data_IF_342483518009
#
_entry.id   IF_342483518009
#
_cell.length_a   1.000
_cell.length_b   1.000
_cell.length_c   1.000
_cell.angle_alpha   90.00
_cell.angle_beta   90.00
_cell.angle_gamma   90.00
#
_symmetry.space_group_name_H-M   'P 1'
#
loop_
_entity.id
_entity.type
_entity.pdbx_description
1 polymer ?
#
# COMPACT_ATOMS: atom_id res chain seq x y z
N UNK A 1 4.39 23.91 -67.65
CA UNK A 1 4.98 23.59 -69.15
C UNK A 1 5.34 22.31 -69.12
N UNK A 2 4.71 21.72 -70.27
CA UNK A 2 5.11 20.08 -70.61
C UNK A 2 6.36 19.36 -70.41
N UNK A 3 6.86 18.38 -70.56
CA UNK A 3 6.90 17.51 -71.22
C UNK A 3 7.09 15.89 -70.59
N UNK A 4 6.26 14.97 -70.66
CA UNK A 4 6.42 13.94 -71.51
C UNK A 4 7.40 12.77 -71.32
N UNK A 5 7.25 11.49 -71.36
CA UNK A 5 6.23 10.21 -71.34
C UNK A 5 7.05 9.07 -72.18
N UNK A 6 6.87 8.08 -71.30
CA UNK A 6 5.95 6.78 -72.63
C UNK A 6 5.62 5.51 -71.36
N UNK A 7 4.73 4.95 -72.20
CA UNK A 7 4.05 3.82 -72.56
C UNK A 7 4.63 2.72 -72.68
N UNK A 8 4.05 1.40 -72.33
CA UNK A 8 3.95 0.37 -72.57
C UNK A 8 3.87 -0.63 -71.67
N UNK A 9 3.08 -1.76 -71.42
CA UNK A 9 1.76 -2.68 -72.20
C UNK A 9 0.97 -3.45 -71.72
N UNK A 10 -0.36 -3.62 -71.65
CA UNK A 10 -1.16 -4.49 -71.31
C UNK A 10 -0.62 -5.83 -72.30
N UNK A 11 -1.06 -6.32 -71.61
CA UNK A 11 -1.49 -7.70 -71.78
C UNK A 11 -1.99 -8.78 -70.73
N UNK A 12 -3.32 -9.16 -71.08
CA UNK A 12 -4.48 -9.82 -70.44
C UNK A 12 -4.09 -11.12 -70.57
N UNK A 13 -4.71 -12.20 -70.08
CA UNK A 13 -5.57 -13.36 -69.82
C UNK A 13 -4.74 -14.39 -69.22
N UNK A 14 -5.57 -15.61 -68.88
CA UNK A 14 -6.79 -15.24 -67.45
C UNK A 14 -6.64 -17.06 -67.21
N UNK A 15 -6.95 -17.23 -65.83
CA UNK A 15 -7.94 -18.64 -65.18
C UNK A 15 -6.78 -19.31 -64.62
N UNK A 16 -6.95 -19.64 -63.30
CA UNK A 16 -7.64 -20.77 -62.40
C UNK A 16 -8.44 -20.75 -61.48
N UNK A 17 -9.30 -20.72 -61.00
CA UNK A 17 -10.47 -21.15 -59.63
C UNK A 17 -9.40 -21.09 -57.99
N UNK A 18 -9.49 -20.11 -57.41
CA UNK A 18 -9.12 -20.11 -56.35
C UNK A 18 -10.59 -20.76 -55.56
N UNK A 19 -10.76 -21.46 -54.86
CA UNK A 19 -11.79 -21.70 -53.63
C UNK A 19 -11.99 -20.94 -52.86
N UNK A 20 -13.23 -20.48 -52.52
CA UNK A 20 -14.01 -19.60 -51.68
C UNK A 20 -13.70 -19.96 -50.35
N UNK A 21 -12.60 -19.93 -49.68
CA UNK A 21 -13.14 -20.04 -48.19
C UNK A 21 -13.55 -18.50 -47.80
N UNK A 22 -14.51 -18.89 -47.67
CA UNK A 22 -15.54 -17.73 -46.72
C UNK A 22 -15.17 -17.48 -45.60
N UNK A 23 -14.16 -16.88 -45.55
CA UNK A 23 -13.55 -16.11 -44.71
C UNK A 23 -14.21 -15.22 -43.95
N UNK A 24 -15.23 -15.73 -43.15
CA UNK A 24 -16.24 -13.98 -42.69
C UNK A 24 -15.03 -13.34 -41.68
N UNK A 25 -14.45 -12.53 -42.49
CA UNK A 25 -13.90 -11.56 -42.34
C UNK A 25 -14.55 -9.98 -42.24
N UNK A 26 -15.04 -9.61 -41.30
CA UNK A 26 -15.67 -8.31 -41.03
C UNK A 26 -15.83 -7.82 -42.57
N UNK A 27 -16.81 -7.56 -43.00
CA UNK A 27 -17.01 -6.59 -43.97
C UNK A 27 -16.59 -4.94 -43.45
N UNK A 28 -16.48 -4.73 -44.48
CA UNK A 28 -16.07 -2.84 -44.09
C UNK A 28 -17.18 -1.96 -44.15
N UNK A 29 -18.06 -2.52 -43.27
CA UNK A 29 -19.67 -1.80 -43.02
C UNK A 29 -20.46 -2.37 -41.91
N UNK A 30 -19.78 -3.49 -41.49
CA UNK A 30 -19.99 -3.56 -39.59
C UNK A 30 -18.65 -3.15 -38.65
N UNK A 31 -18.83 -1.87 -38.03
CA UNK A 31 -18.19 -1.14 -37.14
C UNK A 31 -18.27 -2.05 -35.93
N UNK A 32 -16.58 -2.57 -35.45
CA UNK A 32 -16.42 -4.03 -34.86
C UNK A 32 -16.62 -3.04 -33.22
N UNK A 33 -16.56 -1.80 -33.30
CA UNK A 33 -16.33 -0.98 -32.17
C UNK A 33 -17.71 -0.81 -31.51
N UNK A 34 -18.67 -1.92 -31.76
CA UNK A 34 -20.38 -1.63 -31.39
C UNK A 34 -20.56 -3.10 -30.86
N UNK A 35 -20.03 -3.58 -29.86
CA UNK A 35 -20.73 -4.19 -28.81
C UNK A 35 -21.34 -3.82 -28.32
N UNK A 36 -22.83 -3.55 -28.67
CA UNK A 36 -23.83 -2.45 -28.22
C UNK A 36 -24.38 -3.79 -26.73
N UNK A 37 -23.76 -3.46 -25.27
CA UNK A 37 -24.30 -4.28 -24.76
C UNK A 37 -25.30 -3.99 -23.44
N UNK A 38 -25.59 -2.74 -23.57
CA UNK A 38 -26.34 -1.53 -23.28
C UNK A 38 -27.74 -2.06 -23.11
N UNK A 39 -28.04 -4.03 -23.43
CA UNK A 39 -29.56 -4.36 -23.73
C UNK A 39 -29.12 -5.58 -23.14
N UNK A 40 -28.36 -6.10 -22.08
CA UNK A 40 -28.26 -7.60 -21.72
C UNK A 40 -28.58 -6.84 -20.46
N UNK A 41 -29.32 -8.09 -19.71
CA UNK A 41 -29.19 -7.71 -18.10
C UNK A 41 -28.15 -7.48 -17.22
N UNK A 42 -27.15 -7.80 -17.40
CA UNK A 42 -25.83 -7.56 -16.79
C UNK A 42 -25.10 -6.55 -16.67
N UNK A 43 -25.51 -5.08 -17.88
CA UNK A 43 -24.93 -3.94 -18.55
C UNK A 43 -25.75 -2.97 -19.40
N UNK A 44 -27.07 -3.34 -18.28
CA UNK A 44 -28.04 -2.55 -19.15
C UNK A 44 -28.76 -1.26 -18.19
N UNK A 45 -28.42 -1.15 -16.86
CA UNK A 45 -28.66 -0.44 -16.19
C UNK A 45 -29.73 -0.56 -14.96
N UNK A 46 -30.15 -1.59 -15.17
CA UNK A 46 -31.46 -2.16 -14.57
C UNK A 46 -31.38 -3.29 -13.93
N UNK A 47 -31.78 -3.58 -12.76
CA UNK A 47 -31.90 -4.99 -11.90
C UNK A 47 -33.04 -5.62 -12.38
N UNK A 48 -32.66 -7.01 -13.44
CA UNK A 48 -33.68 -7.48 -14.06
C UNK A 48 -34.23 -8.72 -13.65
N UNK A 49 -33.62 -8.79 -12.03
CA UNK A 49 -34.44 -9.77 -11.38
C UNK A 49 -34.87 -9.41 -9.95
N UNK A 50 -34.78 -8.10 -10.21
CA UNK A 50 -35.24 -7.30 -8.92
C UNK A 50 -34.83 -7.60 -7.19
N UNK A 51 -33.49 -8.01 -7.46
CA UNK A 51 -32.70 -8.47 -6.32
C UNK A 51 -32.33 -7.37 -5.00
N UNK A 52 -32.28 -6.36 -6.05
CA UNK A 52 -31.59 -5.21 -5.43
C UNK A 52 -30.34 -4.57 -5.80
N UNK A 53 -29.60 -5.58 -6.41
CA UNK A 53 -28.18 -5.54 -7.10
C UNK A 53 -28.90 -5.10 -8.82
N UNK A 54 -27.66 -4.44 -9.61
CA UNK A 54 -27.97 -4.05 -10.83
C UNK A 54 -26.24 -4.09 -11.70
N UNK A 55 -26.67 -4.93 -12.99
CA UNK A 55 -25.14 -4.80 -13.69
C UNK A 55 -24.00 -5.52 -12.83
N UNK A 56 -22.88 -5.38 -13.11
CA UNK A 56 -21.56 -5.89 -12.90
C UNK A 56 -21.84 -5.74 -11.25
N UNK A 57 -22.56 -5.33 -10.65
CA UNK A 57 -22.81 -5.41 -8.97
C UNK A 57 -23.98 -6.32 -8.74
N UNK A 58 -24.49 -6.31 -9.47
CA UNK A 58 -25.43 -7.73 -9.01
C UNK A 58 -24.51 -8.94 -8.89
N UNK A 59 -24.92 -9.60 -8.60
CA UNK A 59 -24.54 -11.17 -7.92
C UNK A 59 -24.53 -12.51 -9.07
N UNK A 60 -25.55 -12.10 -9.65
CA UNK A 60 -26.05 -12.69 -10.10
C UNK A 60 -25.64 -12.87 -11.86
N UNK A 61 -25.09 -11.51 -12.40
CA UNK A 61 -23.91 -11.09 -12.91
C UNK A 61 -22.42 -12.39 -12.90
N UNK A 62 -22.13 -12.34 -12.22
CA UNK A 62 -20.52 -13.44 -11.77
C UNK A 62 -19.76 -12.40 -12.30
N UNK A 63 -19.42 -11.24 -12.38
CA UNK A 63 -18.73 -9.75 -13.10
C UNK A 63 -18.85 -9.95 -13.86
N UNK A 64 -19.77 -10.44 -15.05
CA UNK A 64 -19.85 -10.55 -16.72
C UNK A 64 -20.71 -9.51 -17.24
N UNK A 65 -20.85 -8.53 -17.83
CA UNK A 65 -21.02 -7.66 -18.53
C UNK A 65 -21.72 -8.62 -19.98
N UNK A 66 -21.70 -9.51 -20.32
CA UNK A 66 -22.45 -10.13 -21.36
C UNK A 66 -23.20 -11.23 -21.45
N UNK A 67 -23.57 -11.90 -19.65
CA UNK A 67 -24.28 -12.30 -19.30
C UNK A 67 -25.80 -12.14 -19.35
N UNK A 68 -26.58 -13.18 -20.06
CA UNK A 68 -28.24 -12.88 -20.57
C UNK A 68 -28.64 -13.35 -19.25
N UNK A 69 -28.62 -13.48 -18.12
CA UNK A 69 -29.59 -13.28 -16.88
C UNK A 69 -28.99 -12.76 -15.62
N UNK A 70 -29.39 -12.35 -14.68
CA UNK A 70 -29.48 -11.96 -13.51
C UNK A 70 -29.90 -12.96 -12.06
N UNK A 71 -31.07 -13.60 -12.58
CA UNK A 71 -31.41 -14.74 -11.78
C UNK A 71 -30.27 -15.55 -11.32
N UNK A 72 -29.77 -15.46 -9.80
CA UNK A 72 -29.02 -16.23 -9.18
C UNK A 72 -28.13 -15.40 -8.04
N UNK A 73 -28.79 -15.52 -6.98
CA UNK A 73 -27.93 -15.05 -5.89
C UNK A 73 -27.28 -16.38 -5.66
N UNK A 74 -25.87 -16.10 -5.84
CA UNK A 74 -25.02 -17.46 -5.21
C UNK A 74 -25.21 -18.27 -4.05
N UNK A 75 -24.76 -19.32 -4.09
CA UNK A 75 -25.24 -20.27 -2.81
C UNK A 75 -24.70 -19.71 -1.61
N UNK A 76 -23.61 -19.32 -2.11
CA UNK A 76 -23.09 -18.50 -0.86
C UNK A 76 -23.40 -17.03 -0.24
N UNK A 77 -24.04 -16.45 -0.32
CA UNK A 77 -24.62 -15.43 -0.48
C UNK A 77 -26.35 -15.04 -0.30
N UNK A 78 -27.16 -16.78 -0.13
CA UNK A 78 -28.61 -16.82 -0.66
C UNK A 78 -29.44 -17.07 0.49
N UNK A 79 -28.90 -17.32 1.79
CA UNK A 79 -29.50 -17.18 3.13
C UNK A 79 -29.62 -18.43 3.42
N UNK A 80 -29.73 -20.04 2.61
CA UNK A 80 -29.96 -20.70 2.59
C UNK A 80 -28.69 -22.12 2.34
N UNK A 81 -28.86 -23.09 3.90
CA UNK A 81 -28.10 -23.98 3.54
C UNK A 81 -28.06 -25.05 2.15
N UNK A 82 -27.54 -24.70 1.22
CA UNK A 82 -27.56 -25.41 -0.19
C UNK A 82 -26.80 -26.46 -0.20
N UNK A 83 -25.97 -26.88 1.13
CA UNK A 83 -25.41 -28.27 1.12
C UNK A 83 -25.70 -29.17 2.07
N UNK A 84 -26.71 -28.49 3.25
CA UNK A 84 -26.96 -29.32 4.55
C UNK A 84 -26.37 -29.46 5.46
N UNK A 85 -25.23 -29.38 5.45
CA UNK A 85 -24.41 -28.83 6.49
C UNK A 85 -24.76 -28.49 8.05
N UNK A 86 -25.55 -27.56 8.33
CA UNK A 86 -26.19 -26.66 9.02
C UNK A 86 -25.76 -25.24 9.08
N UNK A 87 -24.70 -24.92 8.30
CA UNK A 87 -24.18 -23.66 8.25
C UNK A 87 -24.91 -22.66 6.69
N UNK A 88 -24.21 -21.34 6.47
CA UNK A 88 -25.47 -20.78 5.74
C UNK A 88 -24.33 -19.68 5.48
N UNK A 89 -23.68 -19.54 3.87
CA UNK A 89 -23.14 -18.51 3.51
C UNK A 89 -21.87 -18.04 3.68
N UNK A 90 -21.18 -17.14 2.77
CA UNK A 90 -19.85 -16.56 3.24
C UNK A 90 -19.85 -16.21 4.38
N UNK A 91 -18.40 -16.57 4.88
CA UNK A 91 -18.52 -16.16 6.44
C UNK A 91 -18.88 -17.24 7.77
N UNK A 92 -19.59 -17.95 7.64
CA UNK A 92 -19.76 -18.99 8.48
C UNK A 92 -19.97 -20.85 7.99
N UNK A 93 -20.28 -20.64 6.22
CA UNK A 93 -19.93 -21.96 5.48
C UNK A 93 -18.32 -21.95 5.31
N UNK A 94 -17.92 -23.15 5.31
CA UNK A 94 -16.81 -23.60 4.94
C UNK A 94 -16.39 -23.58 3.81
N UNK A 95 -17.90 -24.23 2.87
CA UNK A 95 -17.72 -24.31 1.39
C UNK A 95 -17.98 -23.10 0.30
N UNK A 96 -17.91 -22.41 1.02
CA UNK A 96 -18.09 -20.56 0.75
C UNK A 96 -16.84 -19.97 0.93
N UNK A 97 -15.70 -19.99 -0.49
CA UNK A 97 -14.58 -19.31 -0.89
C UNK A 97 -14.69 -18.08 -0.55
N UNK A 98 -15.78 -17.60 -1.28
CA UNK A 98 -16.23 -16.14 -1.58
C UNK A 98 -17.88 -15.69 -1.41
N UNK A 99 -18.29 -14.73 -0.91
CA UNK A 99 -19.79 -14.74 -1.37
C UNK A 99 -19.99 -14.82 -2.20
N UNK A 100 -19.73 -14.57 -3.64
CA UNK A 100 -20.02 -14.99 -4.87
C UNK A 100 -20.43 -16.32 -5.11
N UNK A 101 -19.29 -17.04 -4.53
CA UNK A 101 -19.58 -18.55 -4.52
C UNK A 101 -21.13 -19.41 -5.02
N UNK A 102 -20.89 -19.92 -6.00
CA UNK A 102 -22.26 -20.57 -6.45
C UNK A 102 -22.40 -22.03 -5.80
N UNK A 103 -21.66 -22.70 -5.09
CA UNK A 103 -21.89 -23.68 -4.47
C UNK A 103 -21.11 -23.63 -2.79
N UNK A 104 -22.08 -24.32 -1.61
CA UNK A 104 -21.67 -24.23 -0.54
C UNK A 104 -21.22 -25.56 -0.07
N UNK A 105 -20.84 -26.28 -1.00
CA UNK A 105 -20.68 -27.86 -0.53
C UNK A 105 -19.43 -27.76 -0.39
N UNK A 106 -19.38 -28.36 1.32
CA UNK A 106 -18.01 -28.14 2.09
C UNK A 106 -17.21 -29.26 0.69
N UNK A 107 -16.41 -28.88 0.05
CA UNK A 107 -15.62 -29.47 -0.90
C UNK A 107 -14.59 -30.10 0.52
N UNK A 108 -14.44 -31.70 1.06
CA UNK A 108 -13.20 -32.06 1.96
C UNK A 108 -12.21 -31.54 1.54
N UNK A 109 -11.38 -30.49 1.98
CA UNK A 109 -9.81 -30.16 1.94
C UNK A 109 -9.33 -31.60 1.21
N UNK A 110 -9.00 -31.18 0.22
CA UNK A 110 -8.70 -32.09 -1.12
C UNK A 110 -7.59 -33.14 -0.51
N UNK A 111 -6.55 -32.54 0.47
CA UNK A 111 -5.92 -33.20 1.04
C UNK A 111 -6.12 -34.29 2.17
N UNK A 112 -7.68 -34.19 1.99
CA UNK A 112 -8.82 -35.22 3.16
C UNK A 112 -9.52 -35.84 2.55
N UNK A 113 -10.40 -35.66 1.36
CA UNK A 113 -11.08 -36.41 0.39
C UNK A 113 -11.02 -37.45 -0.08
N UNK A 114 -9.75 -38.25 0.24
CA UNK A 114 -9.51 -39.61 -0.24
C UNK A 114 -9.14 -39.69 -2.28
N UNK A 115 -8.98 -38.29 -2.67
CA UNK A 115 -8.84 -38.64 -4.75
C UNK A 115 -7.23 -37.76 -4.17
N UNK A 116 -6.68 -38.06 -5.63
CA UNK A 116 -5.36 -37.55 -6.36
C UNK A 116 -6.02 -36.28 -6.63
N UNK A 117 -5.70 -35.24 -6.49
CA UNK A 117 -6.74 -33.80 -6.74
C UNK A 117 -5.53 -33.45 -7.40
N UNK A 118 -4.50 -33.61 -7.52
CA UNK A 118 -3.13 -32.81 -8.46
C UNK A 118 -2.38 -33.90 -9.81
N UNK A 119 -3.05 -35.26 -9.28
CA UNK A 119 -2.53 -35.98 -10.64
C UNK A 119 -1.21 -36.85 -9.98
N UNK A 120 -0.59 -36.55 -9.20
CA UNK A 120 1.03 -36.72 -8.62
C UNK A 120 0.91 -38.25 -8.47
N UNK A 121 -0.55 -38.70 -8.14
CA UNK A 121 -0.48 -40.80 -7.64
C UNK A 121 -0.34 -40.41 -6.41
N UNK A 122 -0.14 -39.74 -5.66
CA UNK A 122 -0.27 -39.78 -3.78
C UNK A 122 -1.86 -39.09 -3.86
N UNK A 123 -2.69 -38.90 -2.81
CA UNK A 123 -4.25 -38.85 -2.76
C UNK A 123 -4.65 -38.11 -1.71
N UNK A 124 -3.44 -38.31 -0.32
CA UNK A 124 -3.88 -37.44 0.92
C UNK A 124 -2.97 -37.07 1.96
N UNK A 125 -3.06 -36.16 2.82
CA UNK A 125 -2.21 -36.08 4.06
C UNK A 125 -2.04 -37.34 5.16
N UNK A 126 -1.18 -37.67 5.37
CA UNK A 126 0.02 -37.63 5.59
C UNK A 126 0.92 -38.46 3.97
N UNK A 127 0.26 -39.21 3.38
CA UNK A 127 1.02 -39.73 2.01
C UNK A 127 1.08 -38.74 1.02
N UNK A 128 0.56 -38.01 1.26
CA UNK A 128 0.71 -36.46 0.02
C UNK A 128 2.07 -35.38 0.61
N UNK A 129 2.30 -35.44 -0.48
CA UNK A 129 4.01 -34.34 -0.40
C UNK A 129 3.18 -32.62 -0.50
N UNK A 130 2.32 -32.65 -1.29
CA UNK A 130 1.49 -31.64 -2.10
C UNK A 130 0.21 -31.14 -0.20
N UNK A 131 0.18 -31.91 0.62
CA UNK A 131 -0.22 -31.63 1.55
C UNK A 131 0.30 -31.67 2.89
N UNK A 132 0.28 -30.23 3.44
CA UNK A 132 1.06 -30.13 4.63
C UNK A 132 0.05 -30.58 5.96
N UNK A 133 -1.15 -30.59 5.97
CA UNK A 133 -2.68 -31.37 6.58
C UNK A 133 -3.23 -31.45 6.32
N UNK A 134 -4.01 -32.48 6.73
CA UNK A 134 -5.72 -33.07 6.23
C UNK A 134 -7.05 -32.05 6.46
N UNK A 135 -6.18 -30.73 6.43
CA UNK A 135 -7.56 -29.78 6.67
C UNK A 135 -7.05 -28.45 5.49
N UNK A 136 -5.90 -29.30 4.85
CA UNK A 136 -5.76 -28.21 3.67
C UNK A 136 -6.54 -27.98 2.97
N UNK A 137 -7.13 -27.00 2.24
CA UNK A 137 -8.32 -26.91 0.94
C UNK A 137 -7.49 -27.30 -0.13
N UNK A 138 -6.25 -27.40 -0.40
CA UNK A 138 -5.58 -27.43 -1.45
C UNK A 138 -4.75 -28.32 -1.16
N UNK A 139 -4.64 -29.23 -2.50
CA UNK A 139 -3.52 -30.47 -2.56
C UNK A 139 -2.74 -29.48 -3.89
N UNK A 140 -1.48 -29.37 -3.45
CA UNK A 140 -0.49 -28.53 -4.51
C UNK A 140 0.25 -29.85 -5.42
N UNK A 141 0.63 -29.45 -7.14
CA UNK A 141 1.49 -30.53 -7.26
C UNK A 141 2.80 -30.76 -6.61
N UNK A 142 3.34 -31.55 -6.79
CA UNK A 142 4.44 -32.12 -6.72
C UNK A 142 5.16 -30.97 -7.42
N UNK A 143 5.91 -29.92 -6.30
CA UNK A 143 6.67 -28.98 -6.60
C UNK A 143 8.04 -29.24 -6.24
N UNK A 144 8.95 -28.86 -7.26
CA UNK A 144 10.44 -29.61 -6.87
C UNK A 144 10.81 -29.55 -4.67
N UNK A 145 10.48 -28.03 -4.41
CA UNK A 145 10.72 -28.64 -3.00
C UNK A 145 10.14 -29.28 -2.35
N UNK A 146 9.12 -29.91 -2.75
CA UNK A 146 8.21 -31.03 -1.93
C UNK A 146 8.25 -32.32 -2.06
N UNK A 147 8.54 -32.96 -3.79
CA UNK A 147 8.44 -33.83 -4.47
C UNK A 147 9.54 -34.94 -3.55
N UNK A 148 10.55 -34.36 -2.67
CA UNK A 148 11.39 -35.99 -1.79
C UNK A 148 12.40 -36.24 -3.14
N UNK A 149 12.69 -35.24 -4.25
CA UNK A 149 13.65 -35.58 -5.04
C UNK A 149 14.37 -34.62 -5.19
N UNK A 150 15.60 -35.20 -5.29
CA UNK A 150 17.03 -33.91 -4.90
C UNK A 150 17.28 -33.62 -7.03
N UNK A 151 16.08 -32.40 -7.35
CA UNK A 151 16.28 -32.34 -8.11
C UNK A 151 17.33 -30.79 -9.11
N UNK A 152 17.96 -30.53 -7.96
CA UNK A 152 19.33 -29.34 -8.86
C UNK A 152 20.23 -30.55 -9.03
N UNK A 153 20.43 -31.08 -8.01
CA UNK A 153 21.86 -31.92 -7.30
C UNK A 153 22.61 -31.76 -6.89
N UNK A 154 22.45 -30.77 -5.71
CA UNK A 154 23.03 -30.84 -4.19
C UNK A 154 23.21 -31.98 -3.26
N UNK A 155 22.47 -32.32 -3.37
CA UNK A 155 22.20 -33.86 -2.76
C UNK A 155 21.36 -33.10 -0.44
N UNK A 156 20.62 -32.29 -1.00
CA UNK A 156 19.68 -31.56 -0.20
C UNK A 156 18.27 -31.71 -1.03
N UNK A 157 17.00 -31.95 -0.41
CA UNK A 157 15.48 -32.72 -0.52
C UNK A 157 14.95 -31.82 -0.09
N UNK A 158 13.94 -30.72 -1.10
CA UNK A 158 12.82 -30.01 -0.23
C UNK A 158 13.04 -28.67 0.88
N UNK A 159 11.90 -28.45 1.18
CA UNK A 159 12.16 -27.01 2.30
C UNK A 159 12.00 -27.64 3.57
N UNK A 160 13.02 -27.01 4.26
CA UNK A 160 13.46 -27.11 5.37
C UNK A 160 14.59 -28.23 5.67
N UNK A 161 15.10 -28.49 4.29
CA UNK A 161 16.46 -29.71 4.01
C UNK A 161 17.44 -28.59 3.22
N UNK A 162 16.52 -28.27 2.20
CA UNK A 162 17.05 -27.55 0.97
C UNK A 162 17.20 -26.47 0.95
N UNK A 163 18.47 -25.73 1.00
CA UNK A 163 18.62 -24.28 1.59
C UNK A 163 17.93 -23.38 -0.08
N UNK A 164 17.56 -24.20 -1.42
CA UNK A 164 17.50 -23.49 -2.69
C UNK A 164 15.31 -23.28 -2.76
N UNK A 165 14.94 -24.00 -1.19
CA UNK A 165 14.01 -23.72 -1.19
C UNK A 165 13.52 -23.12 0.51
N UNK A 166 13.47 -21.56 -0.31
CA UNK A 166 12.81 -20.37 0.65
C UNK A 166 11.75 -20.70 1.49
N UNK A 167 11.11 -21.33 0.78
CA UNK A 167 9.13 -22.08 1.31
C UNK A 167 9.17 -22.73 0.41
N UNK A 168 8.35 -23.50 1.77
CA UNK A 168 7.75 -24.75 0.82
C UNK A 168 6.87 -24.82 -0.49
N UNK A 169 6.73 -23.59 -1.08
CA UNK A 169 5.72 -22.96 -2.12
C UNK A 169 6.57 -22.57 -3.29
N UNK A 170 8.11 -22.61 -2.93
CA UNK A 170 9.09 -22.52 -4.33
C UNK A 170 9.13 -23.32 -5.26
N UNK A 171 9.24 -23.49 -6.46
CA UNK A 171 8.82 -24.22 -7.60
C UNK A 171 9.96 -24.82 -8.10
N UNK A 172 10.85 -24.58 -7.36
CA UNK A 172 12.68 -24.97 -8.13
C UNK A 172 13.33 -24.83 -6.87
N UNK A 173 14.33 -26.25 -6.91
CA UNK A 173 15.40 -26.16 -5.32
C UNK A 173 16.49 -26.15 -6.09
N UNK A 174 16.53 -24.26 -6.90
CA UNK A 174 17.88 -24.07 -7.64
C UNK A 174 18.56 -22.96 -6.35
N UNK A 175 19.29 -23.16 -5.63
CA UNK A 175 20.30 -22.71 -5.43
C UNK A 175 20.59 -21.32 -5.39
N UNK A 176 19.79 -20.51 -4.59
CA UNK A 176 20.26 -19.20 -4.99
C UNK A 176 21.84 -18.68 -4.56
N UNK A 177 23.02 -19.21 -5.53
CA UNK A 177 24.18 -18.62 -5.33
C UNK A 177 23.98 -17.13 -5.03
N UNK A 178 25.15 -17.04 -3.97
CA UNK A 178 25.28 -15.88 -3.79
C UNK A 178 25.96 -15.02 -5.01
N UNK A 179 25.72 -14.07 -5.66
CA UNK A 179 26.30 -13.21 -6.64
C UNK A 179 28.18 -13.44 -6.80
N UNK A 180 28.57 -13.87 -5.81
CA UNK A 180 29.95 -13.91 -5.57
C UNK A 180 30.67 -15.23 -6.08
N UNK A 181 29.26 -16.40 -5.76
CA UNK A 181 29.98 -17.37 -6.80
C UNK A 181 29.08 -18.24 -7.76
N UNK A 182 28.52 -17.14 -8.57
CA UNK A 182 27.21 -17.73 -9.52
C UNK A 182 27.70 -18.04 -10.83
N UNK A 183 29.19 -17.88 -10.82
CA UNK A 183 29.57 -17.23 -12.32
C UNK A 183 29.02 -16.41 -13.69
N UNK A 184 28.73 -15.89 -12.94
CA UNK A 184 28.14 -14.16 -13.50
C UNK A 184 28.84 -12.43 -12.80
N UNK A 185 29.43 -12.51 -13.86
CA UNK A 185 29.49 -11.08 -13.78
C UNK A 185 28.42 -9.81 -13.42
N UNK A 186 27.96 -9.85 -12.82
CA UNK A 186 26.20 -9.24 -12.22
C UNK A 186 26.20 -7.80 -12.19
N UNK A 187 27.69 -7.75 -11.61
CA UNK A 187 28.34 -5.73 -11.65
C UNK A 187 28.71 -5.06 -12.95
N UNK A 188 28.67 -6.68 -14.36
CA UNK A 188 29.68 -5.83 -15.17
C UNK A 188 30.79 -5.07 -15.40
N UNK A 189 31.69 -4.90 -14.14
CA UNK A 189 33.52 -4.67 -14.26
C UNK A 189 34.29 -5.46 -14.70
N UNK A 190 33.60 -7.25 -15.46
CA UNK A 190 34.28 -7.87 -16.06
C UNK A 190 35.57 -8.81 -15.14
N UNK A 191 35.18 -9.04 -13.94
CA UNK A 191 35.50 -9.76 -13.08
C UNK A 191 34.10 -10.62 -12.76
N UNK A 192 34.50 -11.60 -12.20
CA UNK A 192 33.06 -12.64 -12.59
C UNK A 192 32.39 -13.35 -10.94
N UNK A 193 33.63 -13.74 -10.17
CA UNK A 193 33.52 -14.37 -8.88
C UNK A 193 34.84 -14.10 -8.00
N UNK A 194 34.19 -14.31 -6.63
CA UNK A 194 35.48 -14.33 -5.87
C UNK A 194 36.61 -15.46 -5.84
N UNK A 195 37.58 -15.70 -5.77
CA UNK A 195 38.93 -14.35 -5.51
C UNK A 195 39.10 -13.72 -6.38
N UNK A 196 38.68 -13.66 -7.58
CA UNK A 196 39.11 -13.29 -8.92
C UNK A 196 38.54 -11.78 -9.25
N UNK A 197 36.97 -11.50 -8.65
CA UNK A 197 36.64 -10.27 -8.46
C UNK A 197 36.44 -9.88 -6.85
N UNK A 198 36.93 -8.58 -6.89
CA UNK A 198 37.54 -7.80 -5.59
C UNK A 198 36.02 -6.85 -5.24
N UNK A 199 35.21 -6.74 -6.32
CA UNK A 199 33.43 -6.32 -5.41
C UNK A 199 33.33 -7.10 -4.14
N UNK A 200 33.51 -9.00 -4.38
CA UNK A 200 33.34 -9.71 -3.56
C UNK A 200 34.60 -10.24 -2.38
N UNK A 201 34.32 -9.64 -0.93
CA UNK A 201 34.81 -10.26 0.18
C UNK A 201 34.99 -11.11 0.57
N UNK A 202 34.57 -12.06 0.22
CA UNK A 202 34.05 -13.73 0.25
C UNK A 202 33.10 -14.48 -0.50
N UNK A 203 33.34 -15.67 -1.07
CA UNK A 203 32.32 -16.75 -2.10
C UNK A 203 30.89 -16.33 -1.42
N UNK A 204 30.81 -16.10 -0.13
CA UNK A 204 28.95 -16.22 0.54
C UNK A 204 28.60 -14.89 0.12
N UNK A 205 29.57 -13.78 -0.34
CA UNK A 205 28.52 -12.54 -0.41
C UNK A 205 27.49 -12.74 -1.00
N UNK A 206 26.64 -12.15 -0.70
CA UNK A 206 25.22 -12.53 -1.65
C UNK A 206 25.02 -11.20 -2.91
N UNK A 207 25.99 -10.15 -2.61
CA UNK A 207 25.73 -9.23 -4.14
C UNK A 207 27.22 -9.00 -3.98
N UNK A 208 27.71 -8.67 -5.73
CA UNK A 208 28.94 -8.12 -6.29
C UNK A 208 28.59 -6.98 -6.64
N UNK A 209 29.86 -6.22 -6.32
CA UNK A 209 30.28 -4.38 -6.21
C UNK A 209 31.37 -4.18 -7.06
N UNK A 210 31.03 -3.43 -8.39
CA UNK A 210 31.79 -3.14 -9.39
C UNK A 210 33.25 -2.82 -8.88
N UNK A 211 34.48 -3.15 -9.56
CA UNK A 211 35.90 -2.48 -8.69
C UNK A 211 35.73 -0.76 -9.12
N UNK A 212 35.69 -0.65 -7.58
CA UNK A 212 35.45 1.01 -6.73
C UNK A 212 37.49 1.16 -6.19
N UNK A 213 37.64 2.51 -6.22
CA UNK A 213 38.76 3.09 -6.35
C UNK A 213 39.40 2.56 -4.71
N UNK A 214 39.11 2.02 -3.54
CA UNK A 214 38.95 1.21 -2.69
C UNK A 214 39.75 0.20 -2.70
N UNK A 215 39.59 -0.58 -3.91
CA UNK A 215 39.70 -2.07 -4.24
C UNK A 215 40.66 -2.20 -5.53
N UNK A 216 40.77 -1.18 -6.42
CA UNK A 216 41.62 -1.60 -7.62
C UNK A 216 42.80 -1.56 -7.70
N UNK A 217 43.38 -1.27 -6.40
CA UNK A 217 45.16 -1.57 -6.94
C UNK A 217 45.69 -0.41 -7.22
N UNK A 218 45.32 0.59 -7.33
CA UNK A 218 45.96 1.94 -8.10
C UNK A 218 45.40 3.25 -7.17
N UNK A 219 47.10 3.84 -6.71
CA UNK A 219 46.58 4.98 -5.92
C UNK A 219 45.99 6.34 -6.25
N UNK A 220 44.59 6.15 -6.56
CA UNK A 220 43.85 7.20 -7.37
C UNK A 220 44.04 8.16 -6.55
N UNK A 221 44.56 8.71 -5.10
CA UNK A 221 44.47 10.17 -5.11
C UNK A 221 45.74 10.04 -5.06
N UNK A 222 47.34 9.53 -5.44
CA UNK A 222 48.44 10.25 -5.46
C UNK A 222 49.11 10.02 -3.80
N UNK A 223 48.56 9.41 -3.12
CA UNK A 223 48.75 9.38 -1.57
C UNK A 223 50.09 8.85 -1.35
N UNK A 224 50.41 7.40 -1.91
CA UNK A 224 51.23 6.35 -2.17
C UNK A 224 50.92 5.44 -1.62
N UNK A 225 49.79 4.99 -0.98
CA UNK A 225 48.96 4.02 -0.36
C UNK A 225 47.78 3.55 -0.94
N UNK A 226 47.23 2.31 -1.39
CA UNK A 226 46.58 1.85 -2.34
C UNK A 226 45.60 1.27 -1.25
N UNK A 227 44.29 0.60 -2.02
CA UNK A 227 43.33 0.05 -1.25
C UNK A 227 42.92 0.01 0.35
N UNK A 228 41.34 -0.32 0.68
CA UNK A 228 41.14 -0.62 2.02
C UNK A 228 42.66 -1.80 2.67
N UNK A 229 42.74 -1.43 3.84
CA UNK A 229 43.72 -1.92 4.60
C UNK A 229 44.92 -1.12 4.62
N UNK A 230 45.60 -0.20 3.43
CA UNK A 230 47.20 -0.06 3.58
C UNK A 230 46.57 1.34 3.22
N UNK A 231 45.73 1.91 2.74
CA UNK A 231 45.29 3.62 2.75
C UNK A 231 44.28 3.91 3.32
N UNK A 232 44.48 4.60 5.05
CA UNK A 232 43.68 5.05 5.96
C UNK A 232 42.19 5.96 5.07
N UNK A 233 42.20 6.15 4.08
CA UNK A 233 41.11 7.10 3.98
C UNK A 233 39.81 5.94 3.05
N UNK A 234 40.18 5.01 2.96
CA UNK A 234 39.52 3.62 2.84
C UNK A 234 38.66 3.42 3.87
N UNK A 235 37.63 3.36 4.36
CA UNK A 235 37.15 3.74 5.78
C UNK A 235 36.63 2.02 5.54
N UNK A 236 35.89 2.00 4.74
CA UNK A 236 35.49 0.60 4.31
C UNK A 236 35.71 -0.12 3.24
N UNK A 237 36.09 -1.33 3.05
CA UNK A 237 36.35 -1.91 1.40
C UNK A 237 34.77 -1.64 0.68
N UNK A 238 34.45 -0.79 0.78
CA UNK A 238 32.99 -0.91 -0.29
C UNK A 238 32.93 0.80 -0.39
N UNK A 239 34.14 1.58 -0.13
CA UNK A 239 34.36 2.88 -0.31
C UNK A 239 34.52 3.65 -1.65
N UNK A 240 33.32 3.91 -2.66
CA UNK A 240 33.77 4.05 -4.04
C UNK A 240 34.94 4.85 -4.44
N UNK A 241 35.64 5.81 -3.40
CA UNK A 241 36.92 6.69 -3.72
C UNK A 241 38.07 6.90 -3.07
N UNK A 242 39.07 6.49 -3.30
CA UNK A 242 40.27 7.41 -2.34
C UNK A 242 40.62 8.43 -2.17
N UNK A 243 39.65 9.46 -2.92
CA UNK A 243 39.71 10.68 -2.94
C UNK A 243 38.88 11.13 -1.49
N UNK A 244 37.74 10.25 -1.00
CA UNK A 244 36.76 10.86 -0.05
C UNK A 244 37.68 10.72 1.45
N UNK A 245 38.92 10.52 1.68
CA UNK A 245 39.83 10.95 2.60
C UNK A 245 38.94 12.22 3.38
N UNK A 246 37.66 12.33 4.30
CA UNK A 246 37.24 13.18 4.75
C UNK A 246 38.63 15.03 4.84
N UNK A 247 37.86 15.48 4.11
CA UNK A 247 38.92 16.92 4.35
C UNK A 247 38.22 17.67 5.97
N UNK A 248 39.66 17.29 6.62
CA UNK A 248 39.74 17.83 7.83
C UNK A 248 40.02 19.04 7.55
N UNK A 249 38.72 19.80 8.04
CA UNK A 249 38.44 21.42 7.10
C UNK A 249 39.05 22.51 8.62
N UNK A 250 39.16 21.63 9.84
CA UNK A 250 39.80 22.05 11.05
C UNK A 250 41.35 22.11 11.13
N UNK A 251 41.94 21.70 9.91
CA UNK A 251 43.52 22.16 10.27
C UNK A 251 44.16 22.19 8.36
N UNK A 252 43.11 22.35 7.45
CA UNK A 252 43.37 22.98 6.26
C UNK A 252 43.74 23.72 5.85
N UNK A 253 43.74 24.78 6.79
CA UNK A 253 44.54 26.38 6.68
C UNK A 253 43.24 27.54 5.57
N UNK A 254 42.07 26.90 5.82
CA UNK A 254 41.00 27.81 5.01
C UNK A 254 39.69 27.57 5.89
N UNK A 255 39.78 29.13 6.28
CA UNK A 255 38.27 29.66 7.05
C UNK A 255 37.03 29.01 6.46
N UNK A 256 36.50 27.66 6.77
CA UNK A 256 35.40 26.88 5.21
C UNK A 256 34.06 27.52 5.81
N UNK A 257 33.65 27.83 7.18
CA UNK A 257 32.28 28.49 7.85
C UNK A 257 32.47 29.98 7.21
N UNK A 258 33.23 30.51 7.08
CA UNK A 258 33.30 31.84 6.91
C UNK A 258 32.91 32.90 8.49
N UNK A 259 33.55 32.40 9.22
CA UNK A 259 33.33 33.27 11.07
C UNK A 259 34.80 34.37 11.06
N UNK A 260 35.75 33.57 10.42
CA UNK A 260 36.84 34.46 10.33
C UNK A 260 38.10 33.66 11.77
N UNK A 261 37.74 32.74 11.78
CA UNK A 261 39.11 31.78 12.39
C UNK A 261 39.00 31.03 11.09
N UNK A 262 40.22 29.89 11.37
CA UNK A 262 40.77 29.49 10.40
C UNK A 262 41.28 27.68 10.35
N UNK A 263 41.25 27.74 11.91
CA UNK A 263 41.93 26.26 12.24
C UNK A 263 41.65 26.48 13.61
N UNK A 264 41.99 24.60 13.70
CA UNK A 264 42.17 24.28 15.41
C UNK A 264 43.83 25.12 15.61
N UNK A 265 43.91 25.42 17.08
CA UNK A 265 43.09 25.52 18.31
C UNK A 265 42.47 27.02 17.95
N UNK A 266 42.89 28.01 17.57
CA UNK A 266 42.22 29.14 17.47
C UNK A 266 40.52 29.58 16.65
N UNK A 267 40.53 28.43 16.19
CA UNK A 267 39.21 27.91 15.81
C UNK A 267 38.70 27.24 16.31
N UNK A 268 37.27 27.76 16.76
CA UNK A 268 36.17 27.51 18.29
C UNK A 268 35.26 26.32 17.72
N UNK A 269 35.15 26.64 16.42
CA UNK A 269 33.80 25.56 15.77
C UNK A 269 34.65 23.97 15.38
N UNK A 270 36.07 24.43 15.83
CA UNK A 270 37.17 22.74 15.69
C UNK A 270 37.26 22.31 17.26
N UNK A 271 36.59 21.09 17.62
CA UNK A 271 36.75 20.40 19.16
C UNK A 271 38.23 20.39 19.15
N UNK A 272 38.50 19.32 17.91
CA UNK A 272 40.12 19.17 17.63
C UNK A 272 40.76 18.91 16.22
N UNK A 273 41.74 19.17 16.13
CA UNK A 273 42.22 19.36 14.52
C UNK A 273 42.41 18.38 13.73
N UNK A 274 41.39 17.19 13.91
CA UNK A 274 41.22 15.80 13.22
C UNK A 274 39.76 16.27 13.20
N UNK A 275 38.83 16.86 13.42
CA UNK A 275 37.86 17.01 13.20
C UNK A 275 37.20 17.43 11.70
N UNK A 276 36.31 16.70 11.19
CA UNK A 276 36.08 16.53 9.48
C UNK A 276 35.80 18.22 9.25
N UNK A 277 34.81 18.86 9.94
CA UNK A 277 34.43 19.97 9.63
C UNK A 277 34.11 20.87 10.72
N UNK A 278 34.45 21.86 9.99
CA UNK A 278 34.76 23.79 10.67
C UNK A 278 33.14 24.04 10.47
N UNK A 279 32.76 24.23 11.69
CA UNK A 279 31.58 24.75 12.13
C UNK A 279 31.58 26.66 12.82
N UNK A 280 30.82 27.27 12.36
CA UNK A 280 30.48 28.54 12.48
C UNK A 280 31.11 28.93 14.30
N UNK A 281 31.19 29.79 14.65
CA UNK A 281 30.91 30.03 16.07
C UNK A 281 29.44 30.02 16.33
N UNK A 282 28.94 28.79 16.83
CA UNK A 282 27.58 28.60 17.64
C UNK A 282 27.67 28.87 19.20
N UNK A 283 26.50 28.81 19.11
CA UNK A 283 26.53 29.68 21.02
C UNK A 283 26.97 28.56 22.23
N UNK A 284 27.09 27.63 22.30
CA UNK A 284 27.73 26.34 22.51
C UNK A 284 29.43 26.85 22.65
N UNK A 285 29.69 27.38 22.14
CA UNK A 285 31.58 27.86 22.01
C UNK A 285 31.90 29.33 21.88
N UNK A 286 30.61 30.12 21.31
CA UNK A 286 30.91 31.55 21.58
C UNK A 286 31.60 32.20 22.63
N UNK A 287 31.71 32.07 23.77
CA UNK A 287 32.10 32.60 24.51
C UNK A 287 31.20 33.62 25.36
N UNK A 288 30.03 33.61 25.33
CA UNK A 288 28.77 34.33 25.65
C UNK A 288 27.91 33.64 26.14
N UNK A 289 27.01 34.24 27.28
CA UNK A 289 25.93 33.11 27.75
C UNK A 289 24.70 33.63 27.18
N UNK A 290 24.44 32.93 26.01
CA UNK A 290 23.34 32.83 25.16
C UNK A 290 21.73 32.87 26.42
N UNK A 291 22.20 31.84 26.50
CA UNK A 291 20.82 31.47 27.40
C UNK A 291 20.73 32.12 28.82
N UNK A 292 21.37 33.15 29.51
CA UNK A 292 21.75 33.90 30.36
C UNK A 292 21.50 33.29 31.65
N UNK A 293 21.91 31.81 31.73
CA UNK A 293 22.07 30.92 32.98
C UNK A 293 23.57 31.55 33.72
N UNK A 294 24.64 32.02 33.12
CA UNK A 294 25.58 32.47 33.56
C UNK A 294 27.36 31.74 33.94
N UNK A 295 26.53 30.30 32.68
CA UNK A 295 27.67 30.00 32.28
C UNK A 295 27.68 30.06 30.67
N UNK A 296 28.83 29.70 29.90
CA UNK A 296 29.18 30.05 28.72
C UNK A 296 29.49 29.63 27.48
N UNK A 297 30.05 27.95 27.67
CA UNK A 297 30.10 26.96 26.49
C UNK A 297 30.17 25.64 27.15
N UNK A 298 30.46 24.78 25.97
CA UNK A 298 30.74 23.59 25.74
C UNK A 298 31.67 23.24 27.15
N UNK A 299 31.57 22.22 28.14
CA UNK A 299 32.41 22.14 29.62
C UNK A 299 31.96 23.42 31.44
N UNK A 300 31.70 23.81 30.83
CA UNK A 300 31.26 24.85 32.00
C UNK A 300 29.67 24.47 31.53
N UNK A 301 29.07 25.06 30.96
CA UNK A 301 27.63 24.83 30.69
C UNK A 301 27.17 23.32 30.05
N UNK A 302 26.32 22.81 31.21
CA UNK A 302 25.37 21.59 31.05
C UNK A 302 24.63 21.76 30.24
N UNK A 303 24.36 22.15 29.85
CA UNK A 303 23.31 22.47 28.51
C UNK A 303 24.18 21.90 27.21
N UNK A 304 25.31 22.59 26.70
CA UNK A 304 26.39 21.84 26.01
C UNK A 304 26.35 20.75 26.33
N UNK A 305 25.95 19.25 25.69
CA UNK A 305 26.23 18.13 25.59
C UNK A 305 27.70 18.13 24.60
N UNK A 306 27.43 18.96 23.67
CA UNK A 306 28.67 18.50 22.73
C UNK A 306 28.97 19.78 22.44
N UNK A 307 30.19 20.01 22.34
CA UNK A 307 31.14 21.16 21.44
C UNK A 307 29.88 21.99 20.35
N UNK A 308 29.39 20.53 19.16
CA UNK A 308 28.59 20.88 17.92
C UNK A 308 27.39 21.81 18.50
N UNK A 309 26.79 21.80 19.50
CA UNK A 309 25.67 21.69 19.93
C UNK A 309 25.45 23.21 19.76
N UNK A 310 24.13 23.56 18.60
CA UNK A 310 23.87 24.99 17.77
C UNK A 310 23.54 25.83 19.11
N UNK A 311 22.43 25.52 19.92
CA UNK A 311 22.58 26.45 21.04
C UNK A 311 22.83 26.16 22.25
N UNK A 312 22.72 26.81 23.56
CA UNK A 312 23.10 26.54 24.69
C UNK A 312 21.74 26.29 25.79
N UNK A 313 21.05 26.33 24.89
CA UNK A 313 19.11 25.98 25.34
C UNK A 313 19.20 23.99 25.40
N UNK A 314 20.26 23.46 24.73
CA UNK A 314 20.65 22.25 25.47
C UNK A 314 20.02 21.20 26.20
N UNK A 315 19.01 21.03 25.93
CA UNK A 315 17.48 19.83 26.73
C UNK A 315 17.05 19.83 25.15
N UNK A 316 16.00 18.11 25.31
CA UNK A 316 14.75 18.14 24.89
C UNK A 316 14.05 19.55 25.58
N UNK A 317 13.76 19.85 24.63
CA UNK A 317 12.95 21.19 25.01
C UNK A 317 11.50 20.54 25.33
N UNK A 318 11.41 20.50 26.56
CA UNK A 318 9.98 19.89 27.75
C UNK A 318 8.91 21.08 27.23
N UNK A 319 8.48 21.12 26.03
CA UNK A 319 6.99 21.92 26.01
C UNK A 319 5.90 21.73 26.49
N UNK A 320 5.73 21.22 27.07
CA UNK A 320 4.90 20.40 27.99
C UNK A 320 4.99 20.43 29.72
N UNK A 321 6.25 21.48 30.19
CA UNK A 321 7.20 21.84 31.28
C UNK A 321 7.66 22.77 31.87
N UNK A 322 7.54 23.67 30.35
CA UNK A 322 8.82 24.98 29.98
C UNK A 322 8.44 26.02 30.52
N UNK A 323 6.81 26.64 31.22
CA UNK A 323 5.99 27.70 31.21
C UNK A 323 6.08 28.65 30.19
N UNK A 324 5.80 28.42 28.92
CA UNK A 324 5.45 28.99 27.78
C UNK A 324 4.59 28.14 26.94
N UNK A 325 3.81 28.44 26.82
CA UNK A 325 2.69 28.32 25.28
C UNK A 325 3.23 28.48 24.02
N UNK A 326 4.07 26.58 23.77
CA UNK A 326 4.71 26.80 22.54
C UNK A 326 3.95 26.43 21.36
N UNK A 327 2.58 26.14 21.42
CA UNK A 327 1.11 26.09 20.24
C UNK A 327 0.57 27.37 20.28
N UNK A 328 0.38 27.77 21.13
CA UNK A 328 -0.08 29.03 20.96
C UNK A 328 -1.45 29.18 21.59
N UNK A 329 -2.37 28.15 22.27
CA UNK A 329 -4.15 27.50 22.06
C UNK A 329 -4.08 28.29 23.37
N UNK A 330 -3.11 28.95 24.27
CA UNK A 330 -2.96 30.22 25.78
C UNK A 330 -3.31 28.88 26.94
N UNK A 331 -3.29 28.03 26.82
CA UNK A 331 -2.53 26.90 27.65
C UNK A 331 -1.43 27.30 27.98
N UNK A 332 -0.40 26.10 28.89
CA UNK A 332 1.07 26.69 29.21
C UNK A 332 1.36 25.46 29.02
N UNK A 333 1.28 24.43 30.09
CA UNK A 333 1.72 23.26 30.49
C UNK A 333 0.88 22.33 31.05
N UNK A 334 1.43 21.44 31.39
CA UNK A 334 0.90 19.88 31.96
C UNK A 334 0.47 20.30 33.41
N UNK A 335 -0.57 20.10 33.88
CA UNK A 335 -1.77 19.67 33.31
C UNK A 335 -3.09 20.25 32.98
N UNK A 336 -2.60 21.96 33.08
CA UNK A 336 -3.46 22.71 32.34
C UNK A 336 -4.21 22.99 31.26
N UNK A 337 -2.88 22.47 30.66
CA UNK A 337 -2.79 21.67 28.72
C UNK A 337 -3.47 20.86 28.55
N UNK A 338 -4.31 20.73 27.76
CA UNK A 338 -4.81 19.60 27.05
C UNK A 338 -3.97 18.55 26.34
N UNK A 339 -2.71 19.88 25.10
CA UNK A 339 -1.95 19.14 23.85
C UNK A 339 -1.08 18.94 24.48
N UNK A 340 -0.84 18.25 26.43
CA UNK A 340 0.44 17.57 26.73
C UNK A 340 -0.36 16.78 27.99
N UNK A 341 0.47 15.45 27.45
CA UNK A 341 -0.73 14.17 28.45
C UNK A 341 0.16 13.99 29.70
N UNK A 342 1.43 14.34 29.60
CA UNK A 342 2.45 14.70 31.35
C UNK A 342 3.57 15.64 30.66
N UNK A 343 4.13 16.36 32.15
CA UNK A 343 5.15 17.10 32.05
C UNK A 343 6.75 17.16 31.79
N UNK A 344 6.44 15.74 31.43
CA UNK A 344 7.97 15.21 30.57
C UNK A 344 8.05 15.24 29.24
N UNK A 345 6.72 15.35 28.20
CA UNK A 345 6.58 15.60 27.17
C UNK A 345 6.96 16.45 26.40
N UNK A 346 7.64 16.12 25.14
CA UNK A 346 8.58 16.86 24.51
C UNK A 346 8.00 18.07 23.96
N UNK A 347 6.52 17.64 23.40
CA UNK A 347 5.80 18.51 22.27
C UNK A 347 4.71 18.91 22.95
N UNK A 348 4.30 20.09 23.20
CA UNK A 348 2.64 20.66 23.17
C UNK A 348 2.18 21.32 21.76
N UNK A 349 1.01 19.92 21.83
CA UNK A 349 0.26 20.01 20.33
C UNK A 349 -0.98 20.93 21.20
N UNK A 350 -1.23 21.86 19.95
CA UNK A 350 -2.52 22.33 19.99
C UNK A 350 -3.79 22.25 20.17
N UNK A 351 -4.48 22.51 21.17
CA UNK A 351 -5.52 22.10 22.09
C UNK A 351 -6.55 21.47 20.67
N UNK A 352 -6.34 20.68 20.07
CA UNK A 352 -7.34 20.68 18.76
C UNK A 352 -8.59 19.98 19.57
N UNK A 353 -9.57 20.58 18.62
CA UNK A 353 -11.42 20.51 18.52
C UNK A 353 -11.59 19.69 19.34
N UNK A 354 -10.97 18.19 18.90
CA UNK A 354 -11.77 16.79 19.34
C UNK A 354 -11.04 16.44 20.96
N UNK A 355 -10.34 17.44 21.80
CA UNK A 355 -9.91 17.91 22.60
C UNK A 355 -9.70 18.68 23.36
N UNK A 356 -10.20 19.66 22.93
CA UNK A 356 -10.56 21.25 23.87
C UNK A 356 -11.14 21.65 24.66
N UNK A 357 -12.23 20.57 25.28
CA UNK A 357 -13.12 21.00 25.93
C UNK A 357 -13.97 21.80 25.68
N UNK A 358 -14.10 22.31 24.41
CA UNK A 358 -15.27 23.04 24.05
C UNK A 358 -15.91 22.59 22.98
N UNK A 359 -17.33 22.89 22.37
CA UNK A 359 -18.48 22.47 21.61
C UNK A 359 -17.38 23.19 20.34
N UNK A 360 -17.08 22.97 19.67
CA UNK A 360 -16.72 23.68 18.68
C UNK A 360 -17.62 24.09 17.72
N UNK A 361 -17.98 23.18 17.00
CA UNK A 361 -19.00 23.06 16.25
C UNK A 361 -20.52 23.33 16.55
N UNK A 362 -21.18 23.43 17.99
CA UNK A 362 -22.21 24.21 18.63
C UNK A 362 -23.04 22.97 18.61
N UNK A 363 -22.59 21.80 18.43
CA UNK A 363 -23.74 20.47 18.52
C UNK A 363 -23.97 20.07 19.87
N UNK A 364 -23.50 20.81 20.99
CA UNK A 364 -23.37 20.33 22.34
C UNK A 364 -22.90 18.94 22.85
N UNK A 365 -22.61 18.33 21.99
CA UNK A 365 -20.74 17.57 22.28
C UNK A 365 -19.77 18.08 22.65
N UNK A 366 -18.73 17.96 22.46
CA UNK A 366 -17.61 18.38 23.47
C UNK A 366 -15.84 18.25 22.67
N UNK A 367 -16.04 16.75 22.91
CA UNK A 367 -14.92 15.85 22.09
C UNK A 367 -14.72 14.33 22.19
N UNK A 368 -13.23 13.92 21.27
CA UNK A 368 -13.59 12.31 21.29
C UNK A 368 -14.20 11.41 22.56
N UNK A 369 -14.83 10.56 21.83
CA UNK A 369 -15.52 9.42 22.78
C UNK A 369 -16.94 10.37 23.49
N UNK A 370 -17.39 11.11 23.13
CA UNK A 370 -18.61 11.85 23.51
C UNK A 370 -19.16 12.65 22.26
N UNK A 371 -18.55 13.19 21.17
CA UNK A 371 -18.51 13.90 19.90
C UNK A 371 -18.28 13.00 18.93
N UNK A 372 -19.81 13.43 18.00
CA UNK A 372 -19.52 12.45 17.11
C UNK A 372 -18.93 13.14 15.45
N UNK A 373 -18.38 14.15 15.42
CA UNK A 373 -17.74 14.62 14.70
C UNK A 373 -16.11 14.33 15.20
N UNK A 374 -16.05 13.75 15.66
CA UNK A 374 -14.65 13.30 16.69
C UNK A 374 -13.97 11.65 15.94
N UNK A 375 -14.02 11.73 14.69
CA UNK A 375 -13.51 10.45 14.00
C UNK A 375 -12.58 9.68 15.33
N UNK A 376 -11.20 10.13 15.74
CA UNK A 376 -10.28 9.79 16.91
C UNK A 376 -9.66 10.77 16.90
N UNK A 377 -9.24 10.47 18.43
CA UNK A 377 -8.69 11.93 19.62
C UNK A 377 -7.95 12.55 18.65
N UNK A 378 -6.67 12.41 17.71
CA UNK A 378 -6.01 13.13 17.46
C UNK A 378 -6.71 14.34 16.13
N UNK A 379 -8.13 13.74 15.70
CA UNK A 379 -8.85 14.70 14.77
C UNK A 379 -8.43 16.28 15.21
N UNK A 380 -8.73 16.84 14.03
CA UNK A 380 -8.81 18.79 14.15
C UNK A 380 -10.00 19.10 13.90
N UNK A 381 -11.24 18.38 13.62
CA UNK A 381 -12.16 18.94 13.12
C UNK A 381 -13.29 18.16 13.76
N UNK A 382 -14.29 19.24 14.40
CA UNK A 382 -15.43 18.82 15.14
C UNK A 382 -16.87 19.01 14.70
N UNK A 383 -16.69 19.20 13.36
CA UNK A 383 -17.74 19.21 12.35
C UNK A 383 -18.69 17.76 12.33
N UNK A 384 -19.61 17.86 12.82
CA UNK A 384 -20.50 16.84 12.64
C UNK A 384 -20.87 16.84 11.26
N UNK A 385 -20.31 15.76 9.89
CA UNK A 385 -20.98 15.53 9.12
C UNK A 385 -22.32 15.33 9.65
N UNK A 386 -23.52 16.53 9.49
CA UNK A 386 -24.68 16.49 9.56
C UNK A 386 -25.13 15.39 8.65
N UNK A 387 -25.34 14.18 9.00
CA UNK A 387 -26.49 13.16 8.04
C UNK A 387 -27.81 13.57 7.28
N UNK A 388 -27.29 13.42 5.90
CA UNK A 388 -28.35 14.13 4.94
C UNK A 388 -29.75 14.09 5.69
N UNK A 389 -30.13 12.60 6.42
CA UNK A 389 -31.31 12.67 7.25
C UNK A 389 -31.67 13.43 8.31
N UNK A 390 -30.77 14.35 8.08
CA UNK A 390 -31.49 15.02 9.78
C UNK A 390 -30.59 16.45 9.52
N UNK A 391 -30.36 17.02 8.54
CA UNK A 391 -29.52 17.79 8.18
C UNK A 391 -30.93 19.67 8.09
N UNK A 392 -31.72 18.96 7.59
CA UNK A 392 -33.10 20.41 7.48
C UNK A 392 -32.94 20.28 5.75
N UNK A 393 -32.59 19.92 4.62
CA UNK A 393 -32.35 20.12 3.29
C UNK A 393 -33.01 19.18 2.67
N UNK A 394 -33.26 18.86 1.66
CA UNK A 394 -34.22 17.94 0.82
C UNK A 394 -32.63 17.80 0.05
N UNK A 395 -32.06 16.36 0.18
CA UNK A 395 -30.70 16.30 -0.55
C UNK A 395 -30.82 15.22 -2.03
N UNK A 396 -31.72 14.78 -1.77
CA UNK A 396 -32.75 13.97 -2.71
C UNK A 396 -33.41 14.33 -3.57
N UNK A 397 -34.18 15.30 -3.63
CA UNK A 397 -34.98 15.97 -4.51
C UNK A 397 -36.31 15.82 -4.78
N UNK A 398 -36.54 14.83 -3.59
CA UNK A 398 -38.03 13.72 -3.63
C UNK A 398 -39.00 15.06 -2.97
N UNK A 399 -38.57 16.37 -2.73
CA UNK A 399 -40.32 16.72 -1.73
C UNK A 399 -40.17 16.45 -0.47
N UNK A 400 -39.38 15.63 0.71
CA UNK A 400 -38.96 14.90 1.52
C UNK A 400 -37.71 15.65 1.94
N UNK A 401 -37.47 15.32 3.70
CA UNK A 401 -36.36 16.63 3.85
C UNK A 401 -35.49 15.52 5.10
N UNK A 402 -35.84 14.76 6.04
CA UNK A 402 -35.69 14.13 6.85
C UNK A 402 -36.01 13.04 7.36
N UNK A 403 -35.44 11.86 7.80
CA UNK A 403 -35.91 11.35 8.96
C UNK A 403 -37.14 11.99 9.97
N UNK A 404 -38.37 11.54 10.40
CA UNK A 404 -38.99 10.59 9.98
C UNK A 404 -39.39 10.71 8.35
N UNK A 405 -39.45 11.62 8.41
CA UNK A 405 -40.65 11.99 7.13
C UNK A 405 -40.32 12.06 6.11
N UNK A 406 -39.15 12.00 5.50
CA UNK A 406 -38.43 10.96 4.61
C UNK A 406 -37.96 9.52 4.18
N UNK A 407 -38.68 8.76 3.72
CA UNK A 407 -39.01 7.30 3.64
C UNK A 407 -37.34 7.14 3.01
N UNK A 408 -36.73 7.67 2.55
CA UNK A 408 -35.44 7.20 2.12
C UNK A 408 -34.26 6.90 3.41
N UNK A 409 -34.50 7.61 4.58
CA UNK A 409 -34.28 7.80 6.18
C UNK A 409 -34.13 6.68 6.56
N UNK A 410 -33.77 5.88 6.88
CA UNK A 410 -34.27 4.59 8.00
C UNK A 410 -33.74 5.29 9.56
N UNK A 411 -33.22 5.40 9.87
CA UNK A 411 -32.72 6.26 11.20
C UNK A 411 -32.39 8.03 10.64
N UNK A 412 -31.87 8.59 11.82
CA UNK A 412 -31.60 9.73 11.77
C UNK A 412 -30.32 9.84 11.56
N UNK A 413 -29.65 9.17 11.51
CA UNK A 413 -28.25 9.17 11.05
C UNK A 413 -27.57 8.45 10.22
N UNK A 414 -28.31 8.54 8.54
CA UNK A 414 -28.02 7.76 7.66
C UNK A 414 -27.53 8.89 6.74
N UNK A 415 -26.31 8.45 6.18
CA UNK A 415 -25.50 9.39 5.71
C UNK A 415 -25.89 9.74 4.61
N UNK A 416 -27.27 9.54 3.64
CA UNK A 416 -27.81 9.57 2.88
C UNK A 416 -29.40 9.78 2.78
N UNK A 417 -30.08 10.59 2.39
CA UNK A 417 -31.58 10.33 1.97
C UNK A 417 -32.14 9.39 0.57
N UNK A 418 -30.71 8.62 -0.26
CA UNK A 418 -31.76 7.54 -0.69
C UNK A 418 -30.94 6.28 -0.77
N UNK A 419 -31.83 5.31 -1.20
CA UNK A 419 -32.78 4.81 -2.22
C UNK A 419 -34.48 5.08 -1.12
N UNK A 420 -34.85 5.71 -2.05
CA UNK A 420 -36.24 5.99 -1.63
C UNK A 420 -37.04 4.50 -1.91
N UNK A 421 -37.93 4.09 -0.83
CA UNK A 421 -38.69 3.08 -0.68
C UNK A 421 -39.74 3.13 -1.81
N UNK A 422 -39.70 1.46 -2.58
CA UNK A 422 -40.96 1.22 -3.76
C UNK A 422 -42.30 2.10 -3.58
N UNK A 423 -42.67 2.38 -2.51
CA UNK A 423 -44.37 2.97 -2.26
C UNK A 423 -43.84 4.56 -2.14
N UNK A 424 -42.41 5.28 -2.54
CA UNK A 424 -42.19 6.75 -2.24
C UNK A 424 -41.03 6.86 -3.68
N UNK A 425 -40.80 6.20 -4.11
CA UNK A 425 -39.47 6.40 -5.18
C UNK A 425 -40.02 6.81 -6.54
N UNK A 426 -41.80 7.46 -6.63
CA UNK A 426 -42.10 7.86 -7.80
C UNK A 426 -41.95 6.66 -9.02
N UNK A 427 -42.03 5.86 -8.85
CA UNK A 427 -41.74 4.70 -10.01
C UNK A 427 -43.16 4.01 -9.91
N UNK A 428 -43.21 3.08 -10.72
CA UNK A 428 -44.67 2.22 -11.09
C UNK A 428 -43.89 0.48 -10.71
N UNK A 429 -43.58 -0.33 -9.87
CA UNK A 429 -42.57 -0.65 -9.75
C UNK A 429 -43.29 -2.04 -9.55
N UNK A 430 -44.32 -1.93 -9.98
CA UNK A 430 -45.54 -3.63 -10.42
C UNK A 430 -46.25 -3.18 -11.62
N UNK A 431 -45.90 -2.28 -12.08
CA UNK A 431 -46.33 -2.26 -13.55
C UNK A 431 -48.00 -2.22 -13.93
N UNK A 432 -48.60 -1.77 -12.48
CA UNK A 432 -49.95 -1.75 -12.37
C UNK A 432 -50.73 -0.03 -13.34
N UNK A 433 -49.90 0.55 -13.48
CA UNK A 433 -50.11 2.06 -13.81
C UNK A 433 -50.63 2.87 -12.77
N UNK A 434 -50.11 2.23 -11.23
CA UNK A 434 -50.39 3.75 -10.55
C UNK A 434 -49.04 3.72 -9.85
N UNK A 435 -48.37 4.18 -8.89
CA UNK A 435 -47.77 5.06 -8.40
C UNK A 435 -47.41 5.03 -6.81
N UNK A 436 -46.42 5.04 -6.00
CA UNK A 436 -46.52 5.36 -4.76
C UNK A 436 -47.47 4.96 -3.99
N UNK A 437 -48.30 6.01 -3.01
CA UNK A 437 -49.48 5.82 -2.20
C UNK A 437 -51.10 6.22 -2.97
N UNK A 438 -51.03 6.94 -4.13
CA UNK A 438 -51.75 6.20 -5.23
C UNK A 438 -52.04 4.98 -5.65
N UNK A 439 -51.12 3.92 -5.64
CA UNK A 439 -51.19 2.19 -5.51
C UNK A 439 -52.30 1.70 -4.43
N UNK A 440 -52.87 1.05 -4.33
CA UNK A 440 -53.75 0.66 -3.60
C UNK A 440 -52.90 -0.61 -2.10
N UNK A 441 -51.92 -1.40 -3.02
CA UNK A 441 -51.06 -1.63 -2.07
C UNK A 441 -49.89 -1.37 -1.44
N UNK A 442 -49.63 -0.16 -1.62
CA UNK A 442 -48.87 0.62 -0.66
C UNK A 442 -49.94 0.76 0.22
N UNK A 443 -49.35 0.61 1.57
CA UNK A 443 -50.42 1.28 3.07
C UNK A 443 -49.46 2.47 3.64
N UNK A 444 -48.22 2.69 3.72
CA UNK A 444 -47.70 3.80 3.44
C UNK A 444 -46.29 4.09 2.36
N UNK A 445 -46.05 5.21 2.72
CA UNK A 445 -44.76 5.70 2.07
C UNK A 445 -43.25 5.21 2.09
N UNK A 446 -43.28 4.37 3.78
CA UNK A 446 -42.02 3.45 4.38
C UNK A 446 -42.37 2.26 3.43
N UNK A 447 -43.47 1.34 2.85
CA UNK A 447 -43.24 0.08 2.73
C UNK A 447 -42.21 0.04 1.94
N UNK A 448 -41.23 -0.87 1.42
CA UNK A 448 -40.27 -1.47 0.63
C UNK A 448 -40.70 -2.36 -0.62
N UNK A 449 -42.04 -2.25 -0.78
CA UNK A 449 -42.63 -2.89 -1.67
C UNK A 449 -43.82 -2.71 -2.17
N UNK A 450 -43.94 -2.53 -3.57
CA UNK A 450 -45.17 -2.45 -4.10
C UNK A 450 -46.18 -3.66 -4.32
N UNK A 451 -45.61 -4.48 -3.95
CA UNK A 451 -46.02 -6.32 -4.39
C UNK A 451 -47.29 -6.48 -2.93
N UNK A 452 -47.90 -7.44 -3.42
CA UNK A 452 -48.41 -8.74 -2.26
C UNK A 452 -47.65 -9.51 -1.79
#
# INVERSE_FOLDING_TARGET
MFVSVSRAGLVLWAGLLALSVVVFGCSETTNVNNFDTSNLPCSDGEDNDDDGFVDLADPGCFGNPLSSSEDGMPACSDGIDNDGDGLIDYGSDLGCASPDGASEIDLPPECGDGTDNDGDGATDFPEDPGCSSSFDIREFPDIECQDGIDNDGDGLTDYGQDPGCVRGTDADEVDALPECMDGIDNDADGAIDFPDDKGCSNSLDTLEFPDIQCQDGIDNDGNGLTDYGEDPKCTGPLDADEIAGVVIECRDGIDNDGDGAIDFPDDKGCATSNDSLEFPDIQCQDGIDNDGNGLTDYGEDPKCTSPSDADEVGGVVVECGDGIDNDGDGAIDFPGDLGCSSFVDRFEFPDIQCQDGLDNDGDGLIDYGQDRGCGFATDDDETDTTPECRDGIDNDGDGQTDYPNDPGCSFPDDTREFPNPACSDGIDNDGDTLTDLADPQCVSATDTREDI
#
